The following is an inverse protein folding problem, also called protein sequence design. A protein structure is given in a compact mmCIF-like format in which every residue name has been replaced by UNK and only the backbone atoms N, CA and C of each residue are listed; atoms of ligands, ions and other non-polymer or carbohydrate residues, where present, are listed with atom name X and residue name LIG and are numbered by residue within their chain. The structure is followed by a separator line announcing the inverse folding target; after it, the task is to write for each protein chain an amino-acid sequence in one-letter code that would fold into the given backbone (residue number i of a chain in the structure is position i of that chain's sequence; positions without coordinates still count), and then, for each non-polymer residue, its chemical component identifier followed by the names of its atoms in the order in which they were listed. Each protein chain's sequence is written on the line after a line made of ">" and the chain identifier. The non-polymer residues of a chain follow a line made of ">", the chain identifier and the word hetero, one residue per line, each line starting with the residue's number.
data_IF_631668762765
#
_entry.id   IF_631668762765
#
_cell.length_a   1.000
_cell.length_b   1.000
_cell.length_c   1.000
_cell.angle_alpha   90.00
_cell.angle_beta   90.00
_cell.angle_gamma   90.00
#
_symmetry.space_group_name_H-M   'P 1'
#
loop_
_entity.id
_entity.type
_entity.pdbx_description
1 polymer ?
#
# COMPACT_ATOMS: atom_id res chain seq x y z
N UNK A 1 7.85 33.28 -16.98
CA UNK A 1 9.01 33.54 -15.90
C UNK A 1 9.24 32.57 -15.14
N UNK A 2 10.50 32.76 -14.57
CA UNK A 2 11.32 31.11 -13.98
C UNK A 2 12.49 32.03 -13.00
N UNK A 3 12.48 31.44 -12.28
CA UNK A 3 13.74 31.53 -11.34
C UNK A 3 15.18 31.69 -12.27
N UNK A 4 15.74 32.88 -11.95
CA UNK A 4 16.83 33.28 -12.78
C UNK A 4 17.84 32.48 -12.73
N UNK A 5 18.12 31.78 -11.52
CA UNK A 5 19.46 30.43 -12.15
C UNK A 5 19.31 29.10 -12.80
N UNK A 6 17.54 28.91 -13.36
CA UNK A 6 16.90 28.26 -13.95
C UNK A 6 16.83 27.99 -15.34
N UNK A 7 16.67 29.57 -15.62
CA UNK A 7 16.56 30.45 -16.86
C UNK A 7 17.34 29.72 -17.94
N UNK A 8 18.77 29.79 -17.67
CA UNK A 8 19.83 28.95 -18.88
C UNK A 8 19.60 27.99 -18.99
N UNK A 9 19.36 26.71 -18.14
CA UNK A 9 18.86 25.51 -17.84
C UNK A 9 17.72 25.43 -19.06
N UNK A 10 16.64 26.09 -18.89
CA UNK A 10 15.48 25.83 -19.30
C UNK A 10 15.58 26.26 -20.99
N UNK A 11 16.74 27.44 -21.07
CA UNK A 11 16.98 27.99 -22.64
C UNK A 11 17.66 26.97 -22.81
N UNK A 12 18.00 25.73 -23.05
CA UNK A 12 19.36 25.38 -23.51
C UNK A 12 18.33 23.68 -23.94
N UNK A 13 17.65 23.08 -22.83
CA UNK A 13 16.89 22.05 -23.29
C UNK A 13 15.19 22.39 -23.88
N UNK A 14 14.82 23.62 -24.10
CA UNK A 14 14.14 23.83 -24.95
C UNK A 14 14.46 23.81 -25.96
N UNK A 15 15.39 24.40 -26.45
CA UNK A 15 15.80 24.27 -27.66
C UNK A 15 16.85 23.18 -27.98
N UNK A 16 17.27 22.48 -27.36
CA UNK A 16 18.20 21.06 -27.40
C UNK A 16 17.51 20.20 -26.93
N UNK A 17 17.75 18.90 -27.83
CA UNK A 17 16.57 17.72 -27.38
C UNK A 17 17.51 17.50 -25.55
N UNK A 18 16.80 16.81 -24.47
CA UNK A 18 17.03 16.33 -23.78
C UNK A 18 17.47 15.04 -23.62
N UNK A 19 18.98 15.21 -22.58
CA UNK A 19 19.55 13.22 -23.06
C UNK A 19 18.65 12.73 -21.84
N UNK A 20 18.07 11.55 -21.71
CA UNK A 20 17.40 10.72 -21.04
C UNK A 20 18.30 9.27 -20.85
N UNK A 21 18.80 9.34 -19.26
CA UNK A 21 19.11 8.31 -18.96
C UNK A 21 18.39 7.44 -18.31
N UNK A 22 18.83 6.48 -17.54
CA UNK A 22 18.00 5.09 -17.15
C UNK A 22 18.21 5.36 -15.29
N UNK A 23 17.60 4.92 -14.41
CA UNK A 23 17.64 5.06 -12.97
C UNK A 23 17.11 3.65 -12.68
N UNK A 24 16.90 3.14 -13.38
CA UNK A 24 17.04 1.18 -13.05
C UNK A 24 17.32 0.86 -11.95
N UNK A 25 18.64 1.26 -12.24
CA UNK A 25 19.52 0.33 -11.18
C UNK A 25 19.56 1.47 -9.84
N UNK A 26 18.92 2.39 -9.42
CA UNK A 26 18.58 2.41 -8.09
C UNK A 26 16.99 1.64 -8.16
N UNK A 27 15.85 0.74 -8.50
CA UNK A 27 14.87 0.47 -8.47
C UNK A 27 15.28 -0.79 -8.96
N UNK A 28 16.34 -2.08 -8.70
CA UNK A 28 16.34 -3.11 -9.68
C UNK A 28 15.80 -4.36 -8.69
N UNK A 29 15.87 -4.17 -7.60
CA UNK A 29 15.37 -5.16 -6.44
C UNK A 29 14.20 -5.64 -7.08
N UNK A 30 12.65 -4.95 -6.68
CA UNK A 30 11.60 -4.70 -6.95
C UNK A 30 11.40 -5.85 -8.37
N UNK A 31 11.86 -5.33 -9.78
CA UNK A 31 12.42 -6.59 -10.81
C UNK A 31 12.49 -7.73 -10.68
N UNK A 32 14.06 -7.86 -10.01
CA UNK A 32 14.87 -8.74 -9.87
C UNK A 32 14.06 -9.74 -9.06
N UNK A 33 13.18 -9.34 -8.12
CA UNK A 33 12.56 -10.28 -7.14
C UNK A 33 11.75 -10.49 -8.27
N UNK A 34 10.74 -10.04 -8.90
CA UNK A 34 9.97 -10.09 -9.77
C UNK A 34 10.01 -11.55 -10.86
N UNK A 35 11.13 -10.86 -11.64
CA UNK A 35 11.86 -11.93 -12.78
C UNK A 35 12.36 -13.48 -12.08
N UNK A 36 12.53 -13.43 -10.86
CA UNK A 36 13.10 -14.49 -9.85
C UNK A 36 11.54 -15.36 -9.77
N UNK A 37 10.79 -14.79 -9.40
CA UNK A 37 9.39 -15.48 -9.05
C UNK A 37 8.68 -15.62 -10.28
N UNK A 38 8.53 -15.01 -11.20
CA UNK A 38 8.53 -15.66 -12.87
C UNK A 38 9.08 -16.73 -13.96
N UNK A 39 10.61 -16.92 -12.79
CA UNK A 39 11.28 -18.26 -13.53
C UNK A 39 12.34 -17.81 -14.70
N UNK A 40 11.86 -16.01 -15.30
CA UNK A 40 13.00 -15.26 -16.04
C UNK A 40 14.65 -15.55 -15.22
N UNK A 41 14.48 -15.28 -14.36
CA UNK A 41 16.38 -15.31 -14.13
C UNK A 41 15.98 -16.44 -12.74
N UNK A 42 17.14 -17.33 -13.30
CA UNK A 42 17.04 -18.89 -12.36
C UNK A 42 18.23 -18.74 -12.07
N UNK A 43 19.30 -17.60 -12.29
CA UNK A 43 20.31 -18.45 -11.62
C UNK A 43 21.48 -16.44 -11.65
N UNK A 44 21.96 -16.40 -11.37
CA UNK A 44 23.01 -15.22 -11.50
C UNK A 44 23.88 -14.85 -12.81
N UNK A 45 23.86 -15.70 -13.81
CA UNK A 45 24.15 -15.33 -14.66
C UNK A 45 23.12 -15.22 -15.72
N UNK A 46 21.98 -15.69 -15.33
CA UNK A 46 20.49 -15.07 -15.98
C UNK A 46 20.33 -13.83 -15.80
N UNK A 47 20.40 -13.32 -14.34
CA UNK A 47 20.22 -11.59 -13.97
C UNK A 47 21.44 -10.85 -14.39
N UNK A 48 22.33 -11.16 -14.88
CA UNK A 48 23.10 -10.36 -15.89
C UNK A 48 22.94 -9.97 -17.19
N UNK A 49 22.41 -11.72 -17.73
CA UNK A 49 21.91 -11.56 -19.14
C UNK A 49 20.89 -10.96 -18.98
N UNK A 50 19.86 -11.05 -18.18
CA UNK A 50 18.25 -10.42 -18.29
C UNK A 50 18.85 -8.45 -17.83
N UNK A 51 19.50 -8.14 -17.48
CA UNK A 51 20.36 -6.68 -17.63
C UNK A 51 20.35 -6.00 -18.93
N UNK A 52 21.24 -7.05 -19.65
CA UNK A 52 21.77 -6.84 -21.10
C UNK A 52 20.41 -6.31 -22.14
N UNK A 53 18.95 -6.59 -21.74
CA UNK A 53 18.19 -6.44 -22.54
C UNK A 53 17.75 -5.43 -21.91
N UNK A 54 17.94 -4.40 -21.14
CA UNK A 54 17.47 -2.94 -20.30
C UNK A 54 18.50 -1.50 -21.31
N UNK A 55 17.09 -0.48 -21.06
CA UNK A 55 17.68 0.50 -21.53
C UNK A 55 19.32 1.17 -20.98
N UNK A 56 19.11 0.96 -19.39
CA UNK A 56 20.61 1.16 -19.20
C UNK A 56 21.83 0.53 -19.85
N UNK A 57 21.72 -0.99 -19.92
CA UNK A 57 22.92 -1.17 -20.24
C UNK A 57 23.12 -0.61 -21.41
N UNK A 58 22.47 -0.16 -22.79
CA UNK A 58 23.06 0.85 -24.10
C UNK A 58 23.19 2.15 -23.59
N UNK A 59 22.98 2.73 -22.05
CA UNK A 59 23.64 3.94 -21.82
C UNK A 59 24.72 3.79 -20.70
N UNK A 60 25.24 2.42 -20.17
CA UNK A 60 26.43 2.40 -19.44
C UNK A 60 27.96 2.63 -20.09
N UNK A 61 28.39 2.60 -21.85
CA UNK A 61 28.92 2.87 -22.51
C UNK A 61 28.91 4.32 -22.97
N UNK A 62 27.59 4.87 -22.87
CA UNK A 62 27.77 6.35 -23.84
C UNK A 62 28.24 7.19 -22.64
N UNK A 63 27.12 7.14 -20.65
CA UNK A 63 27.40 7.85 -20.61
C UNK A 63 27.88 7.01 -18.80
N UNK A 64 29.41 6.59 -19.20
CA UNK A 64 29.89 5.66 -17.74
C UNK A 64 29.82 6.43 -16.39
N UNK A 65 30.19 7.77 -16.34
CA UNK A 65 30.32 8.92 -15.56
C UNK A 65 29.30 8.70 -14.42
N UNK A 66 27.88 8.88 -15.10
CA UNK A 66 26.62 8.90 -14.53
C UNK A 66 26.30 7.29 -13.87
N UNK A 67 26.56 6.47 -13.99
CA UNK A 67 25.99 5.04 -13.39
C UNK A 67 27.32 5.03 -12.79
N UNK A 68 28.38 5.88 -12.12
CA UNK A 68 29.62 5.25 -11.84
C UNK A 68 30.93 4.52 -12.04
N UNK A 69 30.67 3.98 -13.57
CA UNK A 69 31.74 3.36 -14.33
C UNK A 69 32.99 3.70 -14.29
N UNK A 70 33.97 3.48 -14.48
CA UNK A 70 35.59 4.02 -14.04
C UNK A 70 35.63 3.85 -15.67
N UNK A 71 35.17 3.10 -16.48
CA UNK A 71 35.92 2.72 -17.92
C UNK A 71 34.17 2.27 -18.47
N UNK A 72 34.77 1.91 -20.08
CA UNK A 72 33.72 1.65 -21.40
C UNK A 72 34.36 0.66 -21.42
N UNK A 73 35.57 0.06 -21.28
CA UNK A 73 36.14 -1.40 -21.68
C UNK A 73 35.02 -2.38 -21.30
N UNK A 74 34.57 -4.08 -22.32
CA UNK A 74 33.86 -5.16 -21.75
C UNK A 74 34.39 -5.75 -20.41
N UNK A 75 35.42 -5.46 -19.93
CA UNK A 75 35.48 -6.25 -18.69
C UNK A 75 35.10 -5.04 -17.73
N UNK A 76 35.18 -3.72 -17.72
CA UNK A 76 34.53 -2.48 -16.68
C UNK A 76 32.97 -2.50 -16.46
N UNK A 77 32.43 -2.89 -17.70
CA UNK A 77 31.09 -3.26 -17.72
C UNK A 77 30.39 -4.59 -17.23
N UNK A 78 31.29 -5.36 -17.51
CA UNK A 78 30.93 -6.74 -17.03
C UNK A 78 30.86 -6.68 -15.59
N UNK A 79 32.08 -6.44 -14.97
CA UNK A 79 32.51 -6.02 -13.40
C UNK A 79 31.51 -5.27 -13.17
N UNK A 80 31.16 -4.13 -13.02
CA UNK A 80 29.66 -3.33 -12.91
C UNK A 80 28.71 -4.00 -12.88
N UNK A 81 27.91 -5.29 -13.98
CA UNK A 81 27.12 -5.69 -14.02
C UNK A 81 26.88 -6.78 -12.51
N UNK A 82 27.87 -7.15 -12.56
CA UNK A 82 28.22 -8.48 -12.02
C UNK A 82 28.04 -7.79 -10.17
N UNK A 83 28.79 -6.61 -9.91
CA UNK A 83 28.47 -6.65 -8.80
C UNK A 83 27.65 -5.87 -8.57
N UNK A 84 26.81 -4.92 -9.50
CA UNK A 84 24.89 -4.95 -9.22
C UNK A 84 24.24 -5.91 -8.73
N UNK A 85 24.25 -6.83 -9.86
CA UNK A 85 23.54 -8.31 -9.61
C UNK A 85 23.86 -8.60 -8.15
N UNK A 86 24.72 -8.76 -7.49
CA UNK A 86 25.29 -9.22 -6.72
C UNK A 86 25.08 -8.75 -5.17
N UNK A 87 25.58 -7.27 -5.00
CA UNK A 87 24.16 -6.42 -4.26
C UNK A 87 22.88 -6.50 -3.83
N UNK A 88 22.09 -6.56 -5.47
CA UNK A 88 20.75 -6.68 -5.30
C UNK A 88 20.53 -7.87 -4.88
N UNK A 89 21.00 -9.08 -5.48
CA UNK A 89 20.46 -10.49 -4.92
C UNK A 89 21.01 -10.83 -3.43
N UNK A 90 22.12 -10.25 -3.08
CA UNK A 90 22.38 -10.25 -1.27
C UNK A 90 21.38 -9.53 -0.62
N UNK A 91 21.12 -8.28 -0.73
CA UNK A 91 19.96 -7.36 -0.04
C UNK A 91 18.73 -8.23 -0.04
N UNK A 92 18.51 -8.84 -1.65
CA UNK A 92 17.30 -9.63 -1.40
C UNK A 92 17.32 -10.94 -0.42
N UNK A 93 18.19 -11.25 -0.75
CA UNK A 93 18.67 -12.51 0.28
C UNK A 93 18.21 -12.19 1.57
N UNK A 94 19.37 -10.79 1.66
CA UNK A 94 18.65 -10.76 3.87
C UNK A 94 17.49 -10.11 3.77
N UNK A 95 16.72 -9.72 3.38
CA UNK A 95 15.26 -9.48 2.90
C UNK A 95 14.24 -10.91 3.12
N UNK A 96 14.88 -12.13 3.11
CA UNK A 96 14.34 -12.91 2.35
C UNK A 96 13.08 -13.02 1.54
N UNK A 97 13.47 -12.56 0.30
CA UNK A 97 12.50 -12.54 -0.69
C UNK A 97 13.20 -13.47 -1.93
N UNK A 98 14.47 -13.69 -1.70
CA UNK A 98 15.25 -14.66 -2.55
C UNK A 98 15.84 -15.64 -1.60
N UNK A 99 16.57 -17.36 -1.83
CA UNK A 99 17.43 -17.40 -1.57
C UNK A 99 18.54 -18.26 -2.87
N UNK A 100 19.97 -17.92 -2.25
CA UNK A 100 20.68 -18.67 -2.92
C UNK A 100 21.36 -19.81 -2.96
N UNK A 101 20.41 -20.63 -3.28
CA UNK A 101 21.49 -22.19 -3.58
C UNK A 101 22.90 -22.71 -4.27
N UNK A 102 23.48 -23.44 -3.82
CA UNK A 102 24.90 -23.63 -4.42
C UNK A 102 25.73 -22.74 -5.21
N UNK A 103 25.51 -21.23 -4.18
CA UNK A 103 26.13 -20.20 -4.54
C UNK A 103 25.70 -19.31 -5.69
N UNK A 104 24.75 -20.05 -6.54
CA UNK A 104 24.71 -19.94 -8.01
C UNK A 104 23.03 -19.68 -8.62
N UNK A 105 22.33 -20.89 -7.82
CA UNK A 105 20.75 -20.84 -8.90
C UNK A 105 20.18 -20.44 -7.51
N UNK A 106 18.88 -19.52 -8.00
CA UNK A 106 17.96 -18.68 -7.27
C UNK A 106 16.72 -19.15 -7.59
N UNK A 107 16.41 -19.26 -6.22
CA UNK A 107 14.62 -19.56 -5.68
C UNK A 107 13.86 -18.66 -5.07
N UNK A 108 12.35 -18.18 -5.35
CA UNK A 108 11.95 -17.57 -4.73
C UNK A 108 11.52 -18.02 -3.12
N UNK A 109 11.22 -17.45 -2.25
CA UNK A 109 10.67 -17.22 -1.20
C UNK A 109 9.24 -16.69 -0.70
N UNK A 110 8.65 -17.11 -0.01
CA UNK A 110 7.27 -16.86 0.29
C UNK A 110 6.98 -14.95 0.11
N UNK A 111 7.99 -14.60 1.08
CA UNK A 111 7.71 -12.91 0.59
C UNK A 111 8.15 -12.43 -0.22
N UNK A 112 9.25 -13.30 -1.31
CA UNK A 112 9.59 -12.78 -2.39
C UNK A 112 8.34 -12.69 -3.56
N UNK A 113 7.39 -14.18 -3.34
CA UNK A 113 6.27 -14.47 -3.80
C UNK A 113 5.05 -12.87 -3.68
N UNK A 114 4.76 -12.69 -2.28
CA UNK A 114 3.89 -11.78 -2.13
C UNK A 114 4.59 -10.73 -2.36
N UNK A 115 5.85 -10.22 -2.29
CA UNK A 115 6.04 -8.92 -3.20
C UNK A 115 5.76 -9.22 -4.64
N UNK A 116 6.07 -9.62 -5.25
CA UNK A 116 5.32 -9.15 -6.95
C UNK A 116 4.19 -10.01 -7.14
N UNK A 117 3.43 -10.39 -6.27
CA UNK A 117 1.95 -10.94 -6.59
C UNK A 117 1.09 -9.76 -5.86
N UNK A 118 1.21 -9.10 -5.00
CA UNK A 118 0.87 -7.84 -4.96
C UNK A 118 1.18 -6.48 -5.47
N UNK A 119 2.55 -6.30 -6.30
CA UNK A 119 3.07 -5.48 -6.69
C UNK A 119 3.42 -4.35 -5.74
N UNK A 120 4.15 -5.01 -4.86
CA UNK A 120 4.52 -4.08 -3.49
C UNK A 120 6.28 -3.98 -3.09
N UNK A 121 6.66 -3.05 -2.65
CA UNK A 121 8.34 -2.67 -3.04
C UNK A 121 8.63 -4.30 -1.87
N UNK A 122 9.96 -5.02 -2.16
CA UNK A 122 10.77 -5.51 -1.12
C UNK A 122 10.68 -4.92 0.02
N UNK A 123 11.58 -3.79 0.34
CA UNK A 123 11.12 -3.19 1.74
C UNK A 123 10.38 -2.96 2.46
N UNK A 124 8.94 -3.18 1.72
CA UNK A 124 7.72 -3.03 2.74
C UNK A 124 7.39 -4.41 3.05
N UNK A 125 7.69 -5.23 2.40
CA UNK A 125 7.68 -6.35 2.74
C UNK A 125 8.07 -7.00 4.14
N UNK A 126 9.63 -6.56 3.83
CA UNK A 126 10.73 -6.34 4.83
C UNK A 126 9.96 -5.98 6.10
N UNK A 127 9.92 -4.59 5.88
CA UNK A 127 8.98 -3.79 7.17
C UNK A 127 8.30 -4.76 7.71
N UNK A 128 7.49 -5.23 7.32
CA UNK A 128 5.98 -5.84 7.30
C UNK A 128 6.73 -7.26 8.22
N UNK A 129 7.35 -8.32 7.54
CA UNK A 129 8.33 -9.16 8.41
C UNK A 129 8.56 -8.95 9.52
N UNK A 130 9.36 -7.83 9.45
CA UNK A 130 10.25 -7.58 10.68
C UNK A 130 9.11 -6.76 12.11
N UNK A 131 8.62 -6.28 12.04
CA UNK A 131 7.76 -5.41 12.56
C UNK A 131 6.09 -6.08 13.19
N UNK A 132 5.98 -7.00 12.86
CA UNK A 132 5.23 -7.94 13.20
C UNK A 132 5.21 -9.29 14.49
N UNK A 133 4.24 -9.07 14.55
CA UNK A 133 4.70 -10.07 16.40
C UNK A 133 3.30 -10.56 16.55
N UNK A 134 3.07 -12.08 17.05
CA UNK A 134 1.89 -12.54 17.53
C UNK A 134 0.79 -11.36 18.22
N UNK A 135 2.01 -10.92 18.87
CA UNK A 135 1.20 -9.76 20.12
C UNK A 135 0.51 -8.52 19.50
N UNK A 136 0.94 -8.35 17.93
CA UNK A 136 0.08 -7.23 17.71
C UNK A 136 -0.79 -6.89 17.84
N UNK A 137 -1.79 -5.79 17.75
CA UNK A 137 -3.20 -5.07 17.89
C UNK A 137 -3.37 -4.21 16.90
N UNK A 138 -4.54 -3.80 16.90
CA UNK A 138 -4.96 -3.06 15.83
C UNK A 138 -4.23 -1.94 15.62
N UNK A 139 -3.97 -1.17 16.73
CA UNK A 139 -2.64 0.09 16.93
C UNK A 139 -1.85 0.07 15.97
N UNK A 140 -0.85 -1.41 16.06
CA UNK A 140 0.35 -2.22 15.47
C UNK A 140 0.06 -2.10 14.00
N UNK A 141 -1.15 -2.53 13.90
CA UNK A 141 -1.17 -2.93 12.35
C UNK A 141 -1.36 -1.70 11.59
N UNK A 142 -1.98 -0.61 12.09
CA UNK A 142 -2.03 0.56 11.76
C UNK A 142 -0.51 1.20 11.70
N UNK A 143 0.00 1.38 12.54
CA UNK A 143 1.53 1.71 12.28
C UNK A 143 2.28 0.81 11.40
N UNK A 144 2.53 -0.20 11.45
CA UNK A 144 2.66 -1.02 10.25
C UNK A 144 2.20 -0.71 8.73
N UNK A 145 1.24 -0.57 8.84
CA UNK A 145 0.46 -0.72 7.72
C UNK A 145 0.91 0.95 7.26
N UNK A 146 1.04 1.81 8.02
CA UNK A 146 1.25 3.37 7.55
C UNK A 146 3.05 3.50 7.32
N UNK A 147 3.99 2.61 7.76
CA UNK A 147 5.70 2.48 7.73
C UNK A 147 5.83 1.79 6.24
N UNK A 148 4.76 1.50 5.53
CA UNK A 148 4.91 1.32 4.17
C UNK A 148 5.59 2.38 3.41
N UNK A 149 6.18 1.79 2.11
CA UNK A 149 7.94 2.41 1.52
C UNK A 149 6.93 3.53 0.13
N UNK A 150 5.66 2.58 -0.02
CA UNK A 150 4.60 3.19 -0.72
C UNK A 150 4.02 4.98 -0.29
N UNK A 151 4.17 4.98 0.78
CA UNK A 151 3.50 6.22 1.29
C UNK A 151 5.25 7.04 1.30
N UNK A 152 5.98 6.70 1.23
CA UNK A 152 7.02 7.82 1.33
C UNK A 152 6.92 8.78 -0.13
N UNK A 153 6.24 8.53 -0.93
CA UNK A 153 5.94 9.16 -2.35
C UNK A 153 4.92 10.08 -2.18
N UNK A 154 4.52 9.91 -0.63
CA UNK A 154 3.10 11.48 -0.67
C UNK A 154 4.15 12.69 -0.91
N UNK A 155 3.38 13.58 -1.18
CA UNK A 155 3.89 15.21 -1.32
C UNK A 155 3.72 16.07 -0.32
N UNK A 156 4.73 16.18 0.30
CA UNK A 156 4.55 17.31 1.61
C UNK A 156 3.88 18.38 0.92
N UNK A 157 3.22 19.48 1.28
CA UNK A 157 2.80 20.99 0.79
C UNK A 157 3.22 21.64 1.92
N UNK A 158 3.51 23.15 2.15
CA UNK A 158 3.96 24.16 3.12
C UNK A 158 2.97 23.96 3.71
N UNK A 159 2.71 24.32 4.86
CA UNK A 159 1.24 25.07 5.53
C UNK A 159 0.36 23.62 5.64
N UNK A 160 0.60 22.25 5.75
CA UNK A 160 0.02 21.37 6.08
C UNK A 160 0.07 20.96 7.39
N UNK A 161 0.82 21.03 8.17
CA UNK A 161 1.85 21.06 9.47
C UNK A 161 0.69 21.37 10.85
N UNK A 162 0.31 22.38 10.26
CA UNK A 162 -0.74 22.75 12.19
C UNK A 162 -2.22 22.16 11.52
N UNK A 163 -2.81 21.46 10.27
CA UNK A 163 -3.43 20.56 10.09
C UNK A 163 -3.10 18.98 10.59
N UNK A 164 -2.22 18.73 9.84
CA UNK A 164 -1.66 17.70 10.61
C UNK A 164 -1.23 17.07 12.27
N UNK A 165 -1.17 17.78 12.78
CA UNK A 165 -1.10 18.27 14.32
C UNK A 165 -2.29 17.92 14.49
N UNK A 166 -3.50 18.87 14.17
CA UNK A 166 -4.46 18.51 14.68
C UNK A 166 -5.17 17.89 14.65
N UNK A 167 -4.79 17.11 13.31
CA UNK A 167 -5.46 15.36 13.00
C UNK A 167 -5.26 14.35 14.04
N UNK A 168 -3.24 14.51 14.36
CA UNK A 168 -2.80 13.63 15.52
C UNK A 168 -3.32 13.85 16.81
N UNK A 169 -3.47 15.14 17.20
CA UNK A 169 -3.99 15.25 18.54
C UNK A 169 -5.60 14.52 19.05
N UNK A 170 -6.35 14.64 17.72
CA UNK A 170 -7.34 13.81 17.77
C UNK A 170 -7.85 12.34 17.23
N UNK A 171 -6.78 11.55 16.93
CA UNK A 171 -6.45 10.45 17.18
C UNK A 171 -6.74 9.41 17.88
N UNK A 172 -7.61 8.53 17.66
CA UNK A 172 -7.99 7.35 18.93
C UNK A 172 -6.50 6.47 19.10
N UNK A 173 -5.64 6.42 18.15
CA UNK A 173 -4.35 6.04 18.32
C UNK A 173 -3.03 6.68 18.08
N UNK A 174 -2.33 7.39 19.09
CA UNK A 174 -1.68 8.04 19.29
C UNK A 174 -0.44 6.99 19.14
N UNK A 175 0.16 8.08 17.54
CA UNK A 175 2.07 7.84 17.01
C UNK A 175 2.46 8.03 18.19
N UNK A 176 3.50 7.49 18.63
CA UNK A 176 4.54 7.25 19.91
C UNK A 176 6.05 8.12 19.18
N UNK A 177 6.12 9.39 20.26
CA UNK A 177 7.28 9.73 19.10
C UNK A 177 7.91 9.70 18.03
N UNK A 178 6.60 10.38 17.46
CA UNK A 178 7.19 11.05 15.77
C UNK A 178 7.25 12.34 15.39
N UNK A 179 8.10 12.71 15.09
CA UNK A 179 8.29 14.37 14.90
C UNK A 179 7.33 14.39 13.42
N UNK A 180 6.07 15.48 13.61
CA UNK A 180 5.08 15.80 12.90
C UNK A 180 5.44 15.91 11.38
N UNK A 181 7.22 16.13 10.67
CA UNK A 181 7.39 16.20 9.53
C UNK A 181 7.63 14.81 8.86
N UNK A 182 7.32 13.32 9.92
CA UNK A 182 7.59 12.27 9.21
C UNK A 182 6.26 12.31 8.12
N UNK A 183 6.83 11.87 6.72
CA UNK A 183 5.91 11.11 5.87
C UNK A 183 4.69 9.87 6.72
N UNK A 184 5.27 9.16 7.31
CA UNK A 184 4.64 8.07 7.77
C UNK A 184 3.79 8.34 8.46
N UNK A 185 3.33 9.42 9.58
CA UNK A 185 2.98 9.94 11.20
C UNK A 185 1.72 10.42 9.81
N UNK A 186 2.08 11.33 8.56
CA UNK A 186 0.91 11.75 8.02
C UNK A 186 0.33 10.65 7.55
N UNK A 187 0.56 10.01 6.63
CA UNK A 187 0.12 8.78 6.55
C UNK A 187 -0.87 7.57 7.47
N UNK A 188 -0.16 7.39 8.86
CA UNK A 188 -1.29 7.24 9.90
C UNK A 188 -2.61 8.07 9.88
N UNK A 189 -2.02 9.46 10.23
CA UNK A 189 -2.63 10.37 10.17
C UNK A 189 -4.35 10.39 9.44
N UNK A 190 -3.81 10.36 8.30
CA UNK A 190 -4.72 11.15 7.27
C UNK A 190 -5.96 9.33 7.22
N UNK A 191 -5.15 7.82 7.46
CA UNK A 191 -5.90 6.55 7.20
C UNK A 191 -7.12 6.63 9.00
N UNK A 192 -6.49 7.05 10.37
CA UNK A 192 -7.30 7.75 10.93
C UNK A 192 -8.71 8.24 10.84
N UNK A 193 -8.14 9.59 10.37
CA UNK A 193 -9.07 10.20 9.92
C UNK A 193 -10.18 9.82 8.62
N UNK A 194 -9.62 8.62 7.83
CA UNK A 194 -10.65 8.15 6.95
C UNK A 194 -11.75 7.10 7.81
N UNK A 195 -11.06 6.37 8.79
CA UNK A 195 -11.85 5.74 9.73
C UNK A 195 -12.91 6.60 10.12
N UNK A 196 -12.95 7.47 10.81
CA UNK A 196 -13.43 8.63 11.85
C UNK A 196 -14.27 9.33 11.05
N UNK A 197 -14.59 9.25 9.76
CA UNK A 197 -15.07 9.95 8.58
C UNK A 197 -15.01 11.68 8.96
N UNK A 198 -13.57 11.88 9.35
CA UNK A 198 -13.48 13.51 9.54
C UNK A 198 -13.22 13.89 7.79
N UNK A 199 -13.94 15.41 7.63
CA UNK A 199 -13.71 15.94 6.65
C UNK A 199 -12.22 16.79 6.54
N UNK A 200 -11.72 16.04 5.42
CA UNK A 200 -10.65 16.51 5.60
C UNK A 200 -10.30 17.49 4.09
N UNK A 201 -9.82 18.53 4.01
CA UNK A 201 -10.16 19.63 3.03
C UNK A 201 -8.17 19.74 1.75
N UNK A 202 -8.93 20.20 1.20
CA UNK A 202 -7.56 20.82 0.34
C UNK A 202 -6.51 19.21 0.05
N UNK A 203 -5.28 20.21 -0.68
CA UNK A 203 -3.92 18.95 -0.58
C UNK A 203 -4.12 17.76 0.55
N UNK A 204 -4.80 18.11 1.65
CA UNK A 204 -4.88 16.33 2.67
C UNK A 204 -6.14 15.58 2.43
N UNK A 205 -7.00 16.15 1.32
CA UNK A 205 -8.02 15.23 0.76
C UNK A 205 -7.25 14.72 -0.02
N UNK A 206 -6.61 15.37 -0.88
CA UNK A 206 -5.93 14.49 -1.99
C UNK A 206 -4.67 13.48 -1.63
N UNK A 207 -4.20 13.92 -0.85
CA UNK A 207 -2.84 12.96 0.29
C UNK A 207 -3.65 11.73 0.58
N UNK A 208 -4.80 12.13 0.84
CA UNK A 208 -5.56 11.12 1.77
C UNK A 208 -6.13 9.57 0.61
N UNK A 209 -6.81 10.44 -0.50
CA UNK A 209 -6.68 9.86 -1.45
C UNK A 209 -5.48 9.00 -2.31
N UNK A 210 -4.71 9.06 -2.17
CA UNK A 210 -3.02 8.52 -2.54
C UNK A 210 -2.70 7.26 -1.81
N UNK A 211 -2.95 7.71 -0.78
CA UNK A 211 -2.76 6.72 0.50
C UNK A 211 -4.19 5.46 0.29
N UNK A 212 -5.29 6.07 0.25
CA UNK A 212 -6.39 4.71 0.16
C UNK A 212 -6.48 3.91 -1.30
N UNK A 213 -5.64 4.59 -2.12
CA UNK A 213 -5.44 3.68 -3.55
C UNK A 213 -4.96 2.72 -3.06
N UNK A 214 -3.66 2.53 -2.76
CA UNK A 214 -2.22 1.26 -2.55
C UNK A 214 -3.04 0.32 -1.40
N UNK A 215 -4.05 1.23 0.05
CA UNK A 215 -3.81 0.30 1.46
C UNK A 215 -4.72 -1.13 1.24
N UNK A 216 -6.15 -1.40 0.13
CA UNK A 216 -5.92 -2.85 0.19
C UNK A 216 -5.14 -3.78 -0.31
N UNK A 217 -4.21 -3.25 -1.51
CA UNK A 217 -3.29 -4.67 -1.93
C UNK A 217 -1.95 -4.57 -0.58
N UNK A 218 -2.01 -3.22 0.19
CA UNK A 218 -0.64 -3.42 1.25
C UNK A 218 -1.33 -3.90 2.15
N UNK A 219 -2.82 -4.48 2.83
CA UNK A 219 -3.16 -4.59 3.61
C UNK A 219 -3.49 -6.31 3.42
N UNK A 220 -3.54 -6.53 1.77
CA UNK A 220 -3.91 -8.34 1.52
C UNK A 220 -2.36 -9.25 1.55
N UNK A 221 -1.20 -7.89 1.60
CA UNK A 221 -0.42 -8.46 1.49
C UNK A 221 0.33 -8.53 3.27
N UNK A 222 0.25 -7.60 4.04
CA UNK A 222 -0.22 -8.06 5.09
C UNK A 222 -0.62 -9.17 5.93
N UNK A 223 -1.80 -9.59 5.45
CA UNK A 223 -2.42 -10.76 5.61
C UNK A 223 -1.92 -12.36 5.24
N UNK A 224 -1.04 -12.10 4.20
CA UNK A 224 -0.66 -13.25 3.64
C UNK A 224 0.45 -13.50 4.50
N UNK A 225 1.46 -12.71 5.28
CA UNK A 225 2.59 -12.22 5.85
C UNK A 225 2.39 -12.81 7.32
N UNK A 226 1.27 -12.72 7.71
CA UNK A 226 0.94 -12.64 8.75
C UNK A 226 0.53 -14.45 8.59
N UNK A 227 -0.28 -15.06 7.59
CA UNK A 227 -0.66 -16.16 7.55
C UNK A 227 0.32 -17.09 7.30
N UNK A 228 1.69 -16.85 6.68
CA UNK A 228 2.61 -17.75 6.47
C UNK A 228 3.13 -18.09 7.82
N UNK A 229 3.24 -16.98 8.74
CA UNK A 229 3.60 -17.70 9.97
C UNK A 229 2.53 -18.17 11.40
N UNK A 230 1.36 -18.68 10.40
CA UNK A 230 0.03 -19.10 11.00
C UNK A 230 -0.25 -18.72 12.12
N UNK A 231 -0.32 -17.14 11.80
CA UNK A 231 -0.88 -16.75 13.36
C UNK A 231 -2.60 -16.05 13.20
N UNK A 232 -3.17 -17.03 13.45
CA UNK A 232 -4.81 -17.26 12.64
C UNK A 232 -5.62 -15.85 13.38
N UNK A 233 -5.35 -15.01 14.81
CA UNK A 233 -6.32 -14.19 15.47
C UNK A 233 -5.68 -13.27 14.81
N UNK A 234 -4.46 -13.33 14.48
CA UNK A 234 -3.85 -11.63 13.68
C UNK A 234 -4.34 -11.18 12.26
N UNK A 235 -4.27 -12.54 11.43
CA UNK A 235 -4.82 -12.63 10.16
C UNK A 235 -6.40 -11.76 10.20
N UNK A 236 -7.29 -12.57 11.26
CA UNK A 236 -8.18 -11.97 11.65
C UNK A 236 -8.68 -9.86 11.52
N UNK A 237 -7.87 -9.93 12.39
CA UNK A 237 -7.72 -8.35 13.24
C UNK A 237 -7.08 -7.84 11.62
N UNK A 238 -6.06 -8.29 11.15
CA UNK A 238 -5.93 -7.53 9.58
C UNK A 238 -6.58 -7.56 8.51
N UNK A 239 -7.34 -8.77 8.32
CA UNK A 239 -8.97 -8.51 7.69
C UNK A 239 -10.04 -7.89 7.55
N UNK A 240 -10.03 -7.53 9.31
CA UNK A 240 -10.74 -6.40 9.80
C UNK A 240 -10.73 -5.20 9.47
N UNK A 241 -8.83 -5.29 9.43
CA UNK A 241 -8.93 -3.64 8.84
C UNK A 241 -8.93 -3.17 7.36
N UNK A 242 -8.81 -4.41 6.64
CA UNK A 242 -9.49 -4.10 4.93
C UNK A 242 -10.64 -4.30 5.13
N UNK A 243 -11.76 -4.45 6.03
CA UNK A 243 -12.79 -4.32 5.79
C UNK A 243 -13.37 -2.11 6.56
N UNK A 244 -12.22 -2.16 7.26
CA UNK A 244 -12.04 -0.57 7.74
C UNK A 244 -11.80 0.28 7.12
N UNK A 245 -10.76 -0.29 6.09
CA UNK A 245 -10.39 1.11 5.09
C UNK A 245 -11.17 1.11 3.97
N UNK A 246 -11.76 -0.65 3.58
CA UNK A 246 -12.64 -0.53 2.60
C UNK A 246 -14.14 0.50 2.40
N UNK A 247 -14.77 0.20 4.40
CA UNK A 247 -16.09 0.68 4.83
C UNK A 247 -15.77 2.29 5.24
N UNK A 248 -14.48 3.02 5.61
CA UNK A 248 -14.48 4.02 5.74
C UNK A 248 -15.17 3.83 7.68
N UNK A 249 -14.70 3.15 8.23
CA UNK A 249 -15.27 3.18 9.79
C UNK A 249 -14.49 2.46 10.47
N UNK A 250 -14.28 2.62 12.02
CA UNK A 250 -13.85 1.53 12.90
C UNK A 250 -14.31 0.49 13.20
N UNK A 251 -13.82 -0.41 13.47
CA UNK A 251 -13.91 -1.96 14.36
C UNK A 251 -15.45 -1.83 15.27
N UNK A 252 -15.39 -0.80 15.55
CA UNK A 252 -16.59 -0.83 16.95
C UNK A 252 -17.72 0.04 16.66
N UNK A 253 -17.62 0.59 15.21
CA UNK A 253 -18.84 1.16 14.96
C UNK A 253 -19.89 0.38 14.59
N UNK A 254 -21.26 1.11 14.73
CA UNK A 254 -22.01 -0.20 14.16
C UNK A 254 -22.30 0.14 12.77
N UNK A 255 -22.73 -1.63 12.43
CA UNK A 255 -22.76 -1.94 10.63
C UNK A 255 -23.75 -0.97 10.15
N UNK A 256 -24.69 0.26 10.64
CA UNK A 256 -25.45 0.25 9.70
C UNK A 256 -24.52 1.60 9.26
N UNK A 257 -23.54 2.19 9.51
CA UNK A 257 -22.52 3.20 9.15
C UNK A 257 -22.37 2.84 7.51
N UNK A 258 -22.73 1.24 7.20
CA UNK A 258 -22.05 1.06 6.12
C UNK A 258 -22.81 1.60 4.86
N UNK A 259 -24.21 1.79 5.06
CA UNK A 259 -25.13 2.32 4.63
C UNK A 259 -24.72 4.13 3.75
N UNK A 260 -25.26 4.17 2.81
CA UNK A 260 -24.57 5.35 1.96
C UNK A 260 -25.78 6.51 3.01
N UNK A 261 -25.63 7.58 3.50
CA UNK A 261 -26.80 8.69 4.44
C UNK A 261 -26.83 8.37 5.79
N UNK A 262 -26.60 7.53 6.21
CA UNK A 262 -26.66 7.15 7.91
C UNK A 262 -25.09 7.93 8.63
N UNK A 263 -26.03 8.40 9.51
CA UNK A 263 -24.81 9.58 10.44
C UNK A 263 -25.01 8.76 11.68
N UNK A 264 -24.31 9.11 12.42
CA UNK A 264 -24.22 8.56 13.75
C UNK A 264 -25.61 8.61 14.57
N UNK A 265 -26.14 9.52 14.45
CA UNK A 265 -27.29 10.18 15.18
C UNK A 265 -28.24 9.36 14.44
N UNK A 266 -28.75 9.11 13.50
CA UNK A 266 -29.67 8.35 12.91
C UNK A 266 -29.23 6.69 13.36
N UNK A 267 -28.05 5.98 13.52
CA UNK A 267 -27.87 5.21 13.68
C UNK A 267 -28.03 4.48 15.24
N UNK A 268 -27.84 5.32 16.19
CA UNK A 268 -28.49 5.79 17.70
C UNK A 268 -29.96 5.18 17.96
N UNK A 269 -30.71 6.26 16.80
CA UNK A 269 -31.87 6.27 16.85
C UNK A 269 -32.53 4.72 16.40
N UNK A 270 -31.83 3.99 15.49
CA UNK A 270 -32.10 2.72 15.21
C UNK A 270 -31.64 2.06 16.50
N UNK A 271 -30.71 1.90 16.93
CA UNK A 271 -30.47 1.18 17.74
C UNK A 271 -31.33 0.79 19.17
N UNK A 272 -32.02 2.17 19.42
CA UNK A 272 -32.99 2.30 20.69
C UNK A 272 -34.52 1.54 20.00
N UNK A 273 -34.16 1.68 18.66
CA UNK A 273 -35.31 0.77 17.70
C UNK A 273 -35.28 -0.98 17.39
N UNK A 274 -33.69 -0.88 18.39
CA UNK A 274 -33.24 -2.85 18.52
C UNK A 274 -33.07 -3.28 17.15
N UNK A 275 -32.56 -2.48 16.19
CA UNK A 275 -32.29 -2.46 14.69
C UNK A 275 -30.65 -2.42 14.66
N UNK A 276 -29.93 -3.44 14.75
CA UNK A 276 -28.62 -3.84 15.26
C UNK A 276 -27.62 -3.62 13.96
N UNK A 277 -28.61 -4.52 13.06
CA UNK A 277 -27.90 -5.51 11.51
C UNK A 277 -28.50 -4.98 10.26
N UNK A 278 -27.64 -5.14 9.27
CA UNK A 278 -27.97 -5.04 8.08
C UNK A 278 -28.85 -5.60 7.42
N UNK A 279 -28.60 -6.97 8.17
CA UNK A 279 -30.16 -7.85 8.13
C UNK A 279 -31.78 -7.66 8.26
N UNK A 280 -31.79 -7.19 9.26
CA UNK A 280 -32.79 -6.45 10.16
C UNK A 280 -33.48 -5.80 9.11
N UNK A 281 -32.59 -5.10 8.16
CA UNK A 281 -33.24 -4.11 7.51
C UNK A 281 -34.31 -4.59 6.44
N UNK A 282 -33.89 -5.85 6.07
CA UNK A 282 -34.61 -7.03 4.78
C UNK A 282 -35.86 -6.99 5.29
N UNK A 283 -35.97 -7.31 6.67
CA UNK A 283 -37.14 -7.49 7.41
C UNK A 283 -38.52 -6.42 8.21
N UNK A 284 -37.86 -5.13 7.67
CA UNK A 284 -38.65 -4.41 8.08
C UNK A 284 -39.41 -3.42 6.87
N UNK A 285 -40.89 -3.40 7.19
CA UNK A 285 -41.84 -3.06 6.10
C UNK A 285 -41.31 -1.78 5.84
N UNK A 286 -41.83 -1.01 4.63
CA UNK A 286 -41.25 0.20 4.44
C UNK A 286 -41.99 0.97 4.73
N UNK A 287 -42.60 0.99 4.82
CA UNK A 287 -43.32 2.53 5.90
C UNK A 287 -42.76 2.67 7.21
N UNK A 288 -42.39 1.64 8.10
CA UNK A 288 -41.20 1.47 9.37
C UNK A 288 -40.17 2.10 9.04
N UNK A 289 -39.28 1.47 7.49
CA UNK A 289 -38.17 2.06 6.76
C UNK A 289 -38.01 3.89 6.99
N UNK A 290 -39.21 4.02 6.33
CA UNK A 290 -39.45 5.83 5.81
C UNK A 290 -39.51 6.35 7.45
N UNK A 291 -40.16 5.82 7.97
CA UNK A 291 -40.70 6.67 9.27
C UNK A 291 -39.28 6.86 9.94
N UNK A 292 -38.53 5.70 10.15
CA UNK A 292 -37.29 5.75 10.80
C UNK A 292 -36.18 6.52 9.73
N UNK A 293 -35.84 6.29 9.11
CA UNK A 293 -35.03 7.18 7.96
C UNK A 293 -35.69 8.52 7.93
N UNK A 294 -36.94 9.17 7.59
CA UNK A 294 -37.00 10.46 7.46
C UNK A 294 -36.09 11.18 6.46
N UNK A 295 -35.57 10.26 5.68
CA UNK A 295 -34.67 11.13 4.41
C UNK A 295 -35.42 10.72 2.85
N UNK A 296 -35.01 11.98 2.48
CA UNK A 296 -36.14 11.89 0.81
C UNK A 296 -35.45 10.51 0.41
N UNK A 297 -36.88 10.23 -0.76
CA UNK A 297 -36.81 9.15 -1.68
C UNK A 297 -35.99 8.76 -2.75
N UNK A 298 -35.00 9.46 -3.07
CA UNK A 298 -33.31 9.72 -3.82
C UNK A 298 -32.49 8.66 -3.13
N UNK A 299 -32.16 9.25 -1.85
CA UNK A 299 -31.66 8.79 -0.29
C UNK A 299 -31.99 6.98 0.16
N UNK A 300 -33.79 6.95 -0.49
CA UNK A 300 -33.91 5.81 0.33
C UNK A 300 -33.62 4.46 -1.09
N UNK A 301 -33.51 5.42 -2.25
CA UNK A 301 -33.50 4.36 -3.19
C UNK A 301 -31.78 3.86 -3.26
N UNK A 302 -30.99 4.82 -3.16
CA UNK A 302 -29.66 4.39 -2.99
C UNK A 302 -28.96 3.57 -1.74
N UNK A 303 -30.13 3.69 -0.52
CA UNK A 303 -29.95 2.64 0.31
C UNK A 303 -30.55 1.15 0.23
N UNK A 304 -31.34 1.18 -0.43
CA UNK A 304 -31.71 -0.32 -1.35
C UNK A 304 -31.43 -0.67 -2.26
N UNK A 305 -30.72 0.05 -3.04
CA UNK A 305 -29.82 -0.26 -3.89
C UNK A 305 -28.27 -0.73 -3.32
N UNK A 306 -27.73 -0.48 -2.18
CA UNK A 306 -26.81 -0.48 -1.20
C UNK A 306 -27.09 -1.94 -0.56
N UNK A 307 -28.80 -2.04 -0.34
CA UNK A 307 -28.93 -3.38 0.68
C UNK A 307 -29.09 -4.56 -0.42
N UNK A 308 -29.53 -4.48 -1.75
CA UNK A 308 -29.85 -5.36 -2.63
C UNK A 308 -28.76 -6.12 -3.22
N UNK A 309 -27.42 -4.77 -3.17
CA UNK A 309 -26.29 -4.86 -4.20
C UNK A 309 -25.76 -5.87 -3.18
N UNK A 310 -25.44 -7.17 -3.01
CA UNK A 310 -24.93 -8.24 -2.41
C UNK A 310 -23.06 -7.61 -1.36
N UNK A 311 -22.40 -6.47 -1.87
CA UNK A 311 -21.98 -5.49 -1.52
C UNK A 311 -21.46 -5.34 -0.21
N UNK A 312 -22.49 -6.05 1.12
CA UNK A 312 -23.00 -5.54 2.54
C UNK A 312 -22.33 -7.03 2.98
N UNK A 313 -23.19 -7.90 2.29
CA UNK A 313 -22.66 -9.44 2.82
C UNK A 313 -21.33 -10.05 2.13
N UNK A 314 -20.78 -9.37 0.91
CA UNK A 314 -19.82 -9.99 0.69
C UNK A 314 -18.51 -9.09 1.77
N UNK A 315 -18.47 -8.30 2.63
CA UNK A 315 -17.47 -7.86 3.14
C UNK A 315 -16.85 -8.61 4.25
N UNK A 316 -18.06 -9.58 5.26
CA UNK A 316 -17.31 -10.48 5.74
C UNK A 316 -17.21 -11.99 5.43
N UNK A 317 -17.95 -12.53 4.39
CA UNK A 317 -17.80 -13.62 4.00
C UNK A 317 -16.43 -14.02 2.74
N UNK A 318 -16.32 -13.15 2.27
CA UNK A 318 -15.78 -13.11 0.79
C UNK A 318 -14.08 -12.50 1.23
N UNK A 319 -13.96 -12.15 2.36
CA UNK A 319 -12.63 -12.00 2.65
C UNK A 319 -12.08 -12.96 3.69
N UNK A 320 -12.26 -13.79 4.08
CA UNK A 320 -12.20 -14.92 4.68
C UNK A 320 -12.28 -15.98 3.67
N UNK A 321 -13.33 -16.04 2.31
CA UNK A 321 -12.87 -17.46 1.16
C UNK A 321 -11.90 -16.29 0.41
N UNK A 322 -11.75 -15.32 -0.05
CA UNK A 322 -11.15 -15.25 -1.34
C UNK A 322 -9.30 -14.90 -0.61
N UNK A 323 -9.38 -14.46 0.61
CA UNK A 323 -7.79 -14.32 1.32
C UNK A 323 -7.48 -15.69 1.99
N UNK A 324 -8.21 -16.65 2.34
CA UNK A 324 -7.71 -17.73 3.09
C UNK A 324 -7.76 -18.96 2.27
N UNK A 325 -8.73 -18.85 0.77
CA UNK A 325 -8.37 -20.09 0.20
C UNK A 325 -8.77 -20.16 -1.41
N UNK A 326 -7.58 -19.39 -1.73
CA UNK A 326 -7.09 -19.08 -2.43
C UNK A 326 -5.34 -19.67 -2.09
N UNK A 327 -5.03 -20.53 -1.72
CA UNK A 327 -3.66 -20.80 -1.77
C UNK A 327 -3.16 -20.59 -2.60
N UNK A 328 -1.41 -19.97 -2.84
CA UNK A 328 -0.50 -20.40 -3.57
C UNK A 328 -0.58 -21.31 -4.32
N UNK A 329 -1.57 -21.38 -5.72
CA UNK A 329 -1.41 -22.09 -6.68
C UNK A 329 -0.48 -21.90 -8.18
N UNK A 330 0.85 -22.03 -7.32
CA UNK A 330 2.22 -22.05 -8.61
C UNK A 330 1.94 -21.51 -9.75
#
# INVERSE_FOLDING_TARGET
>A
LCHAPRKEYHRKFLSEAFPVESHLHHNLHDHMNAEVVCGVVENKQAAVDYLTWTFMYRRLTKNPNYYNLQGTGHRHVSDHLSELVETVLDDLESSKCVVIEEDTFLKPLNLGLIASYYYISYKTIERFSSMITQKTKMKGLLEILASASEYAELPSCRGEEESIETLVRHQRFSAENSKNDDVHVKANALLQAHFSRQTVVGNLAAGQREILLPAPRLIKSLVDVISSNGWLSLALKAMELSQMVTQGMWDRDSMLLQLPHFTKELTERWQENGIESIFDLAELSADKMQNLLQLPNSQLKDITDSSNGSRISECRMKSVKVMILEPVAL
#
